data_IF_172209169341
#
_entry.id   IF_172209169341
#
_cell.length_a   1.000
_cell.length_b   1.000
_cell.length_c   1.000
_cell.angle_alpha   90.00
_cell.angle_beta   90.00
_cell.angle_gamma   90.00
#
_symmetry.space_group_name_H-M   'P 1'
#
loop_
_entity.id
_entity.type
_entity.pdbx_description
1 polymer ?
#
# COMPACT_ATOMS: atom_id res chain seq x y z
N UNK A 1 -4.86 -0.28 24.46
CA UNK A 1 -4.18 -0.83 23.23
C UNK A 1 -5.09 -0.26 21.98
N UNK A 2 -4.52 -0.27 20.59
CA UNK A 2 -5.13 0.21 19.78
C UNK A 2 -5.25 -0.80 18.99
N UNK A 3 -6.44 -1.23 17.89
CA UNK A 3 -6.42 -2.43 17.04
C UNK A 3 -5.31 -2.11 15.97
N UNK A 4 -5.09 -3.74 15.94
CA UNK A 4 -4.25 -3.57 14.76
C UNK A 4 -4.85 -3.54 13.47
N UNK A 5 -4.55 -2.69 12.70
CA UNK A 5 -5.41 -2.52 11.29
C UNK A 5 -3.98 -3.15 10.35
N UNK A 6 -4.73 -3.76 9.49
CA UNK A 6 -3.36 -4.55 8.04
C UNK A 6 -4.40 -3.41 6.93
N UNK A 7 -3.45 -3.39 5.95
CA UNK A 7 -3.86 -2.96 4.21
C UNK A 7 -2.80 -3.22 3.49
N UNK A 8 -3.55 -3.09 2.74
CA UNK A 8 -3.26 -3.79 1.36
C UNK A 8 -2.48 -2.70 0.50
N UNK A 9 -0.92 -2.92 0.09
CA UNK A 9 -0.14 -2.15 -0.41
C UNK A 9 -0.08 -2.63 -1.85
N UNK A 10 -0.90 -1.53 -2.55
CA UNK A 10 -0.81 -2.18 -4.25
C UNK A 10 0.98 -1.76 -5.12
N UNK A 11 1.35 -2.81 -5.28
CA UNK A 11 2.67 -2.55 -5.95
C UNK A 11 2.48 -2.66 -7.50
N UNK A 12 3.26 -1.51 -8.43
CA UNK A 12 3.87 -1.84 -9.46
C UNK A 12 5.17 -2.23 -9.62
N UNK A 13 5.47 -3.36 -10.48
CA UNK A 13 6.51 -4.04 -10.65
C UNK A 13 7.29 -3.61 -12.01
N UNK A 14 8.61 -3.57 -12.76
CA UNK A 14 9.05 -3.37 -13.57
C UNK A 14 9.15 -4.50 -14.42
N UNK A 15 9.64 -4.69 -15.69
CA UNK A 15 9.52 -6.16 -16.63
C UNK A 15 10.22 -7.37 -16.13
N UNK A 16 11.25 -7.08 -15.62
CA UNK A 16 11.50 -8.39 -14.12
C UNK A 16 11.13 -8.55 -13.71
N UNK A 17 9.84 -7.90 -12.57
CA UNK A 17 8.81 -8.21 -11.15
C UNK A 17 9.91 -8.55 -10.42
N UNK A 18 11.34 -8.12 -10.25
CA UNK A 18 11.73 -8.10 -9.29
C UNK A 18 11.66 -6.46 -8.34
N UNK A 19 11.79 -5.35 -8.79
CA UNK A 19 11.82 -4.12 -8.59
C UNK A 19 10.28 -3.57 -8.17
N UNK A 20 9.53 -4.07 -7.06
CA UNK A 20 7.90 -3.27 -7.16
C UNK A 20 8.18 -2.24 -6.80
N UNK A 21 7.58 -1.12 -6.63
CA UNK A 21 7.54 0.38 -6.03
C UNK A 21 5.81 0.42 -5.65
N UNK A 22 5.85 0.72 -4.61
CA UNK A 22 4.34 0.65 -3.87
C UNK A 22 3.87 1.99 -4.60
N UNK A 23 2.60 2.21 -5.36
CA UNK A 23 1.99 2.49 -6.58
C UNK A 23 0.70 3.42 -5.16
N UNK A 24 0.07 2.80 -4.86
CA UNK A 24 -1.63 3.19 -3.96
C UNK A 24 -1.29 2.19 -3.15
N UNK A 25 -2.14 2.58 -1.84
CA UNK A 25 -2.81 1.66 -0.69
C UNK A 25 -4.38 1.45 -1.28
N UNK A 26 -4.96 0.14 -0.79
CA UNK A 26 -6.16 0.02 -0.95
C UNK A 26 -7.10 0.92 0.19
N UNK A 27 -8.17 1.12 -0.13
CA UNK A 27 -8.60 2.30 0.72
C UNK A 27 -9.46 1.32 1.81
N UNK A 28 -9.45 0.15 1.65
CA UNK A 28 -10.04 -0.88 2.94
C UNK A 28 -8.86 -1.07 3.66
N UNK A 29 -9.28 -1.32 5.26
CA UNK A 29 -8.52 -2.03 6.44
C UNK A 29 -9.65 -3.04 6.99
N UNK A 30 -8.26 -4.40 6.98
CA UNK A 30 -8.40 -5.41 7.62
C UNK A 30 -8.40 -5.69 8.85
N UNK A 31 -8.78 -6.58 9.72
CA UNK A 31 -8.89 -6.75 11.49
C UNK A 31 -7.29 -8.36 10.88
N UNK A 32 -7.37 -8.26 10.09
CA UNK A 32 -6.19 -9.45 10.17
C UNK A 32 -5.43 -9.78 8.67
N UNK A 33 -4.05 -10.64 8.71
CA UNK A 33 -3.42 -10.82 7.40
C UNK A 33 -4.45 -11.71 6.31
N UNK A 34 -4.87 -12.38 7.20
CA UNK A 34 -6.02 -13.34 6.69
C UNK A 34 -7.38 -13.06 5.31
N UNK A 35 -7.52 -12.21 6.36
CA UNK A 35 -8.52 -11.10 5.62
C UNK A 35 -7.90 -10.76 4.87
N UNK A 36 -7.07 -9.90 5.01
CA UNK A 36 -6.52 -8.86 3.64
C UNK A 36 -6.13 -9.53 2.53
N UNK A 37 -5.75 -11.04 2.82
CA UNK A 37 -4.83 -11.89 1.65
C UNK A 37 -6.27 -12.62 1.37
N UNK A 38 -7.19 -12.71 1.11
CA UNK A 38 -8.42 -13.14 0.89
C UNK A 38 -8.82 -12.14 -0.12
N UNK A 39 -8.62 -11.00 0.26
CA UNK A 39 -9.13 -9.74 -0.60
C UNK A 39 -8.56 -9.41 -1.69
N UNK A 40 -7.40 -10.09 -1.80
CA UNK A 40 -6.05 -9.61 -2.34
C UNK A 40 -6.75 -9.82 -4.07
N UNK A 41 -7.20 -11.00 -4.51
CA UNK A 41 -7.11 -11.11 -5.55
C UNK A 41 -8.43 -10.48 -6.81
N UNK A 42 -9.48 -9.82 -5.77
CA UNK A 42 -10.63 -9.19 -6.16
C UNK A 42 -10.23 -7.52 -6.15
N UNK A 43 -9.27 -7.46 -5.54
CA UNK A 43 -8.48 -5.91 -5.82
C UNK A 43 -7.43 -5.85 -6.83
N UNK A 44 -6.56 -6.44 -6.88
CA UNK A 44 -5.80 -6.94 -7.88
C UNK A 44 -6.56 -6.81 -9.42
N UNK A 45 -7.50 -7.07 -9.28
CA UNK A 45 -8.23 -7.59 -10.76
C UNK A 45 -8.99 -5.89 -11.14
N UNK A 46 -9.01 -5.04 -10.02
CA UNK A 46 -9.59 -3.67 -9.85
C UNK A 46 -8.52 -2.88 -10.74
N UNK A 47 -7.09 -2.97 -9.92
CA UNK A 47 -6.35 -2.23 -10.69
C UNK A 47 -5.48 -2.36 -12.02
N UNK A 48 -6.38 -2.17 -12.91
CA UNK A 48 -5.86 -2.59 -14.68
C UNK A 48 -5.44 -1.27 -14.66
N UNK A 49 -5.97 0.05 -14.17
CA UNK A 49 -5.49 1.72 -14.86
C UNK A 49 -3.81 2.31 -14.20
N UNK A 50 -3.45 0.98 -13.57
CA UNK A 50 -1.72 0.81 -13.12
C UNK A 50 -0.91 1.07 -14.73
N UNK A 51 -0.18 2.04 -15.00
CA UNK A 51 0.88 1.64 -15.98
C UNK A 51 1.84 0.79 -15.65
N UNK A 52 1.77 -0.57 -15.05
CA UNK A 52 2.87 -1.16 -14.84
C UNK A 52 2.66 -2.74 -15.70
N UNK A 53 3.78 -3.49 -16.10
CA UNK A 53 3.78 -4.37 -16.74
C UNK A 53 2.85 -5.74 -15.74
N UNK A 54 3.68 -5.63 -14.59
CA UNK A 54 2.97 -6.09 -13.51
C UNK A 54 2.76 -5.78 -11.88
N UNK A 55 1.70 -6.32 -12.05
CA UNK A 55 0.77 -5.34 -10.56
C UNK A 55 0.97 -6.69 -9.53
N UNK A 56 1.11 -6.59 -8.23
CA UNK A 56 1.39 -7.08 -7.25
C UNK A 56 0.67 -6.92 -5.67
N UNK A 57 0.77 -6.74 -4.94
CA UNK A 57 -0.28 -6.67 -3.99
C UNK A 57 0.10 -7.30 -2.62
N UNK A 58 0.54 -6.56 -1.90
CA UNK A 58 1.30 -6.70 -0.13
C UNK A 58 0.18 -6.89 1.13
N UNK A 59 0.15 -7.75 2.01
CA UNK A 59 -0.35 -7.04 2.82
C UNK A 59 0.29 -6.53 4.71
N UNK A 60 0.44 -5.44 4.47
CA UNK A 60 0.90 -4.68 5.67
C UNK A 60 0.10 -4.62 6.79
N UNK A 61 1.12 -4.59 7.73
CA UNK A 61 0.47 -4.32 9.36
C UNK A 61 0.28 -2.59 9.10
N UNK A 62 -0.69 -2.36 9.30
CA UNK A 62 -1.40 -0.83 8.98
C UNK A 62 -0.51 0.35 10.03
N UNK A 63 0.57 0.18 10.35
CA UNK A 63 1.42 1.03 11.45
C UNK A 63 1.63 2.49 10.79
N UNK A 64 0.79 3.90 11.97
CA UNK A 64 0.86 4.59 11.46
C UNK A 64 0.82 5.72 10.36
N UNK A 65 -0.17 5.24 8.85
CA UNK A 65 -0.18 5.91 8.33
C UNK A 65 -1.71 6.77 8.41
N UNK A 66 -1.89 6.83 9.83
CA UNK A 66 -3.10 8.17 10.30
C UNK A 66 -1.90 9.17 10.71
N UNK A 67 -2.03 10.25 9.03
CA UNK A 67 -1.53 11.75 9.70
C UNK A 67 -0.35 11.90 10.09
N UNK A 68 0.42 12.26 9.42
CA UNK A 68 1.58 13.08 9.24
C UNK A 68 1.50 13.95 8.07
N UNK A 69 0.92 14.69 8.74
CA UNK A 69 0.37 15.91 7.71
C UNK A 69 0.86 17.16 8.29
N UNK A 70 2.40 16.45 8.73
CA UNK A 70 3.47 17.46 9.97
C UNK A 70 3.80 18.22 8.60
N UNK A 71 3.70 19.58 7.57
CA UNK A 71 3.99 20.24 7.46
C UNK A 71 6.01 20.13 7.53
N UNK A 72 6.63 19.94 6.44
CA UNK A 72 7.69 20.01 6.72
C UNK A 72 8.29 21.18 6.75
N UNK A 73 8.73 21.44 8.11
CA UNK A 73 9.58 22.91 8.50
C UNK A 73 10.65 23.32 6.98
N UNK A 74 11.00 24.12 6.22
CA UNK A 74 11.29 24.36 5.38
C UNK A 74 13.19 25.02 6.09
N UNK A 75 13.94 23.91 5.95
CA UNK A 75 15.67 24.27 6.51
C UNK A 75 15.64 25.43 5.74
N UNK A 76 15.59 26.45 6.09
CA UNK A 76 16.17 27.66 5.28
C UNK A 76 18.14 27.36 5.70
N UNK A 77 18.93 27.17 4.91
CA UNK A 77 20.67 27.46 5.07
C UNK A 77 20.65 29.17 4.78
N UNK A 78 21.22 29.52 5.61
CA UNK A 78 21.13 31.01 5.49
C UNK A 78 22.53 31.53 4.55
#
# INVERSE_FOLDING_TARGET
MAPLVYVMAILGCGDDGATCTRERVAPASYASVAECQAAMPAILAGNTDLYYPVISASCERGGQFVVDNARQPTTKAG
#
